data_IF_332261203399
#
_entry.id   IF_332261203399
#
_cell.length_a   1.000
_cell.length_b   1.000
_cell.length_c   1.000
_cell.angle_alpha   90.00
_cell.angle_beta   90.00
_cell.angle_gamma   90.00
#
_symmetry.space_group_name_H-M   'P 1'
#
loop_
_entity.id
_entity.type
_entity.pdbx_description
1 polymer ?
#
# COMPACT_ATOMS: atom_id res chain seq x y z
N UNK A 1 20.17 26.57 12.72
CA UNK A 1 19.47 25.54 12.71
C UNK A 1 19.25 24.96 11.25
N UNK A 2 19.23 25.47 10.25
CA UNK A 2 18.85 25.55 9.14
C UNK A 2 19.75 24.55 8.15
N UNK A 3 21.35 24.57 8.55
CA UNK A 3 22.53 23.74 7.75
C UNK A 3 22.63 22.50 8.57
N UNK A 4 22.20 22.10 9.29
CA UNK A 4 21.91 20.34 10.05
C UNK A 4 20.76 19.80 9.15
N UNK A 5 19.98 20.54 8.77
CA UNK A 5 18.42 20.13 7.78
C UNK A 5 19.07 19.71 6.43
N UNK A 6 19.91 20.46 5.94
CA UNK A 6 20.04 20.70 4.91
C UNK A 6 21.26 19.42 4.46
N UNK A 7 22.09 19.21 5.34
CA UNK A 7 22.85 18.60 5.24
C UNK A 7 22.79 16.96 5.77
N UNK A 8 21.56 16.85 6.23
CA UNK A 8 20.79 15.64 6.35
C UNK A 8 20.13 15.09 5.16
N UNK A 9 19.09 16.56 4.60
CA UNK A 9 18.55 16.35 3.39
C UNK A 9 19.59 15.38 2.74
N UNK A 10 20.81 15.93 2.03
CA UNK A 10 21.72 16.51 1.11
C UNK A 10 22.05 14.66 1.41
N UNK A 11 22.60 14.20 2.66
CA UNK A 11 23.05 12.54 3.11
C UNK A 11 21.82 11.72 2.36
N UNK A 12 20.31 11.76 2.57
CA UNK A 12 19.04 11.25 2.56
C UNK A 12 19.00 11.07 1.07
N UNK A 13 19.75 12.44 0.21
CA UNK A 13 19.43 12.37 -1.51
C UNK A 13 20.62 11.49 -2.14
N UNK A 14 21.77 11.23 -1.91
CA UNK A 14 22.41 10.80 -1.87
C UNK A 14 22.48 9.17 -1.43
N UNK A 15 22.19 9.12 -0.42
CA UNK A 15 21.48 7.38 0.06
C UNK A 15 20.68 7.09 -1.13
N UNK A 16 19.50 8.03 -1.30
CA UNK A 16 18.56 7.15 -2.21
C UNK A 16 19.18 7.45 -3.78
N UNK A 17 19.89 7.80 -4.08
CA UNK A 17 20.49 7.61 -5.69
C UNK A 17 21.24 6.32 -5.75
N UNK A 18 21.98 6.02 -4.36
CA UNK A 18 22.79 4.95 -4.69
C UNK A 18 22.50 3.68 -4.21
N UNK A 19 21.02 3.66 -3.77
CA UNK A 19 20.74 2.31 -3.37
C UNK A 19 18.85 1.91 -3.85
N UNK A 20 19.17 2.49 -4.98
CA UNK A 20 18.00 2.34 -5.56
C UNK A 20 16.46 2.27 -5.22
N UNK A 21 16.40 3.04 -3.81
CA UNK A 21 15.09 2.54 -2.99
C UNK A 21 13.88 3.53 -3.59
N UNK A 22 13.99 4.55 -4.31
CA UNK A 22 12.78 4.64 -5.26
C UNK A 22 12.16 3.55 -6.00
N UNK A 23 12.83 2.63 -6.64
CA UNK A 23 12.19 1.42 -7.17
C UNK A 23 11.29 0.71 -6.42
N UNK A 24 11.90 0.26 -5.09
CA UNK A 24 11.44 -0.81 -3.74
C UNK A 24 10.39 0.24 -3.52
N UNK A 25 10.33 1.27 -3.13
CA UNK A 25 9.36 2.05 -2.48
C UNK A 25 8.25 2.35 -3.72
N UNK A 26 8.10 2.71 -4.62
CA UNK A 26 7.15 2.47 -5.77
C UNK A 26 6.76 1.42 -5.76
N UNK A 27 7.42 0.26 -5.94
CA UNK A 27 6.84 -1.34 -6.28
C UNK A 27 5.97 -1.90 -4.92
N UNK A 28 6.44 -1.20 -3.56
CA UNK A 28 5.99 -1.34 -2.46
C UNK A 28 4.25 -0.81 -2.19
N UNK A 29 4.86 0.36 -2.16
CA UNK A 29 3.22 1.59 -2.79
C UNK A 29 2.52 1.77 -3.61
N UNK A 30 2.73 0.71 -4.75
CA UNK A 30 1.18 0.51 -5.63
C UNK A 30 1.13 -0.73 -5.24
N UNK A 31 1.61 -1.69 -4.69
CA UNK A 31 1.46 -3.21 -4.62
C UNK A 31 0.37 -3.89 -3.18
N UNK A 32 0.82 -2.71 -2.03
CA UNK A 32 0.26 -3.00 -1.16
C UNK A 32 -0.91 -1.96 -1.20
N UNK A 33 -1.06 -0.66 -2.41
CA UNK A 33 -2.01 0.08 -2.34
C UNK A 33 -3.13 -0.20 -3.03
N UNK A 34 -2.78 -1.22 -3.97
CA UNK A 34 -3.93 -2.07 -4.60
C UNK A 34 -4.40 -3.18 -3.49
N UNK A 35 -3.85 -3.66 -2.68
CA UNK A 35 -4.06 -4.38 -1.94
C UNK A 35 -5.39 -3.92 -1.06
N UNK A 36 -5.05 -2.72 -0.12
CA UNK A 36 -5.67 -2.17 0.56
C UNK A 36 -6.94 -1.78 -0.19
N UNK A 37 -6.97 -0.99 -1.79
CA UNK A 37 -8.62 -1.23 -2.37
C UNK A 37 -9.30 -2.07 -2.40
N UNK A 38 -8.46 -3.31 -2.66
CA UNK A 38 -9.59 -4.47 -2.73
C UNK A 38 -9.77 -5.00 -1.85
N UNK A 39 -9.01 -5.16 -0.57
CA UNK A 39 -9.57 -5.46 1.05
C UNK A 39 -10.90 -4.37 1.20
N UNK A 40 -10.89 -3.44 1.10
CA UNK A 40 -11.84 -2.46 1.43
C UNK A 40 -13.11 -2.79 0.15
N UNK A 41 -13.08 -3.01 -1.39
CA UNK A 41 -13.54 -3.59 -1.84
C UNK A 41 -14.50 -4.61 -1.68
N UNK A 42 -13.79 -5.71 -1.28
CA UNK A 42 -14.10 -6.70 -0.32
C UNK A 42 -15.09 -7.16 0.93
N UNK A 43 -14.76 -6.12 1.53
CA UNK A 43 -15.62 -5.83 2.67
C UNK A 43 -16.67 -5.04 2.44
N UNK A 44 -16.57 -4.23 1.65
CA UNK A 44 -17.99 -2.95 1.14
C UNK A 44 -18.87 -4.28 0.24
N UNK A 45 -18.57 -5.05 -0.73
CA UNK A 45 -19.46 -5.30 -1.39
C UNK A 45 -19.91 -7.23 -0.58
N UNK A 46 -19.26 -7.37 0.37
CA UNK A 46 -19.72 -8.73 1.13
C UNK A 46 -21.11 -8.00 2.31
N UNK A 47 -20.52 -7.02 2.51
CA UNK A 47 -21.66 -5.83 3.37
C UNK A 47 -23.02 -5.97 3.13
N UNK A 48 -22.85 -4.90 1.81
CA UNK A 48 -23.93 -4.81 0.86
C UNK A 48 -24.74 -6.09 0.71
N UNK A 49 -24.29 -7.11 -0.04
CA UNK A 49 -24.76 -8.70 -0.05
C UNK A 49 -25.41 -9.43 0.53
N UNK A 50 -24.88 -8.97 2.64
CA UNK A 50 -25.62 -9.57 3.46
C UNK A 50 -26.88 -8.13 3.98
N UNK A 51 -26.99 -7.19 3.31
CA UNK A 51 -27.98 -6.84 3.63
C UNK A 51 -27.69 -5.46 5.02
N UNK A 52 -26.14 -5.62 5.17
CA UNK A 52 -26.11 -4.80 6.58
C UNK A 52 -26.75 -3.27 6.17
N UNK A 53 -26.99 -2.55 7.20
CA UNK A 53 -27.74 -1.25 7.32
C UNK A 53 -26.61 -0.35 8.53
N UNK A 54 -25.73 -0.88 9.40
CA UNK A 54 -25.29 -0.62 10.18
C UNK A 54 -23.72 0.09 9.78
N UNK A 55 -23.69 1.32 9.08
CA UNK A 55 -22.26 2.02 9.17
C UNK A 55 -20.81 1.46 10.29
N UNK A 56 -21.72 1.09 11.08
CA UNK A 56 -20.67 1.46 12.26
C UNK A 56 -19.87 0.10 12.41
N UNK A 57 -20.30 -0.90 12.16
CA UNK A 57 -19.71 -2.46 11.56
C UNK A 57 -18.31 -2.61 10.21
N UNK A 58 -19.12 -1.34 9.25
CA UNK A 58 -18.06 -1.70 7.91
C UNK A 58 -17.09 -1.12 8.50
N UNK A 59 -17.07 0.19 9.20
CA UNK A 59 -16.05 1.78 9.29
C UNK A 59 -15.06 0.76 10.45
N UNK A 60 -15.99 0.00 11.55
CA UNK A 60 -14.88 -1.18 12.34
C UNK A 60 -14.08 -2.02 11.77
N UNK A 61 -15.05 -3.04 11.00
CA UNK A 61 -14.20 -3.86 10.26
C UNK A 61 -12.94 -3.14 9.12
N UNK A 62 -13.26 -2.33 8.59
CA UNK A 62 -12.65 -2.08 7.31
C UNK A 62 -11.30 -0.84 8.21
N UNK A 63 -11.53 -0.43 9.13
CA UNK A 63 -9.74 0.45 10.00
C UNK A 63 -9.93 -0.90 10.58
N UNK A 64 -10.08 -2.09 11.06
CA UNK A 64 -9.47 -3.19 11.66
C UNK A 64 -8.49 -4.04 10.77
N UNK A 65 -9.15 -3.67 9.55
CA UNK A 65 -8.33 -4.77 8.36
C UNK A 65 -7.35 -3.62 8.50
N UNK A 66 -7.61 -2.11 7.67
CA UNK A 66 -6.54 -1.44 7.47
C UNK A 66 -5.44 -0.85 8.84
N UNK A 67 -5.69 -1.04 9.45
CA UNK A 67 -4.62 -1.35 10.87
C UNK A 67 -3.62 -2.72 10.75
N UNK A 68 -4.39 -4.12 10.60
CA UNK A 68 -3.86 -5.16 10.27
C UNK A 68 -2.78 -5.22 9.45
N UNK A 69 -3.03 -5.02 7.96
CA UNK A 69 -2.69 -4.55 6.57
C UNK A 69 -1.31 -3.69 7.35
N UNK A 70 -1.40 -2.35 7.49
CA UNK A 70 -0.74 -1.35 8.05
C UNK A 70 0.29 -2.30 8.52
N UNK A 71 0.16 -2.48 9.94
CA UNK A 71 1.20 -3.62 10.65
C UNK A 71 1.99 -4.33 9.87
N UNK A 72 1.28 -5.72 9.57
CA UNK A 72 1.64 -6.67 8.77
C UNK A 72 2.86 -6.05 7.69
N UNK A 73 2.60 -4.75 6.77
CA UNK A 73 3.34 -4.44 5.82
C UNK A 73 4.17 -4.01 6.51
N UNK A 74 4.25 -3.30 7.68
CA UNK A 74 5.37 -2.62 8.51
C UNK A 74 6.54 -4.10 8.53
N UNK A 75 6.00 -4.71 9.47
CA UNK A 75 7.07 -5.80 10.47
C UNK A 75 7.33 -6.76 8.83
N UNK A 76 6.24 -6.97 7.98
CA UNK A 76 6.90 -7.91 7.22
C UNK A 76 7.65 -7.16 5.79
N UNK A 77 7.62 -6.28 5.61
CA UNK A 77 8.19 -5.76 4.73
C UNK A 77 9.68 -5.32 5.07
N UNK A 78 9.77 -4.61 6.63
CA UNK A 78 10.97 -4.78 7.29
C UNK A 78 11.73 -5.83 7.75
N UNK A 79 11.39 -7.37 8.04
CA UNK A 79 11.76 -8.41 8.38
C UNK A 79 12.41 -9.06 7.36
N UNK A 80 11.91 -9.10 5.86
CA UNK A 80 11.79 -9.44 4.65
C UNK A 80 13.47 -8.74 4.17
N UNK A 81 13.18 -7.67 3.58
CA UNK A 81 14.08 -6.59 3.21
C UNK A 81 15.20 -6.86 3.96
N UNK A 82 15.00 -6.69 5.87
CA UNK A 82 16.65 -6.66 6.53
C UNK A 82 17.25 -8.14 6.69
N UNK A 83 16.58 -9.07 5.87
CA UNK A 83 16.65 -10.33 5.79
C UNK A 83 17.54 -10.09 4.95
N UNK A 84 17.09 -9.98 3.53
CA UNK A 84 17.86 -10.04 1.81
C UNK A 84 18.94 -8.99 1.93
N UNK A 85 18.46 -8.37 2.71
CA UNK A 85 20.29 -6.99 2.72
C UNK A 85 21.20 -7.38 3.55
N UNK A 86 20.96 -8.26 4.87
CA UNK A 86 21.37 -9.04 5.37
C UNK A 86 22.50 -10.24 4.98
N UNK A 87 21.58 -10.74 4.03
CA UNK A 87 22.37 -12.12 3.31
C UNK A 87 23.30 -11.29 2.16
N UNK A 88 22.87 -10.65 1.51
CA UNK A 88 23.46 -9.78 0.54
C UNK A 88 24.93 -8.90 0.63
N UNK A 89 24.65 -8.44 1.81
CA UNK A 89 26.18 -7.75 2.38
C UNK A 89 26.70 -8.80 3.39
N UNK A 90 26.65 -10.21 4.01
CA UNK A 90 27.42 -11.10 3.79
C UNK A 90 28.00 -11.92 2.62
N UNK A 91 27.24 -11.98 1.39
CA UNK A 91 27.98 -12.40 0.78
C UNK A 91 28.77 -11.25 -0.15
N UNK A 92 28.89 -9.95 -0.43
CA UNK A 92 30.02 -9.26 -0.38
C UNK A 92 31.15 -9.47 0.38
N UNK A 93 30.90 -9.35 1.95
CA UNK A 93 32.15 -9.79 2.79
C UNK A 93 32.52 -10.83 2.93
N UNK A 94 32.33 -12.32 2.40
CA UNK A 94 32.85 -13.23 1.93
C UNK A 94 33.75 -13.19 0.84
N UNK A 95 33.06 -12.40 -0.46
CA UNK A 95 34.08 -11.84 -1.92
C UNK A 95 35.34 -11.60 -1.15
N UNK A 96 35.07 -10.22 -0.69
CA UNK A 96 35.95 -9.14 -0.09
C UNK A 96 37.17 -9.79 0.53
N UNK A 97 37.01 -10.91 1.29
CA UNK A 97 37.65 -11.15 3.05
C UNK A 97 37.67 -10.14 3.74
N UNK A 98 36.49 -9.54 4.21
CA UNK A 98 36.74 -8.19 4.68
C UNK A 98 35.66 -7.65 5.03
N UNK A 99 35.01 -7.43 6.65
CA UNK A 99 34.10 -7.28 7.32
C UNK A 99 33.42 -5.93 7.08
N UNK A 100 32.18 -5.86 6.75
CA UNK A 100 31.72 -4.54 6.14
C UNK A 100 30.66 -3.86 7.08
N UNK A 101 30.63 -5.01 8.35
CA UNK A 101 29.41 -4.12 9.40
C UNK A 101 29.20 -2.87 9.52
N UNK A 102 30.71 -1.95 10.07
CA UNK A 102 30.75 -0.98 10.30
C UNK A 102 30.72 -0.02 8.79
N UNK A 103 30.63 -0.14 7.42
CA UNK A 103 30.32 0.41 6.29
C UNK A 103 29.11 1.24 6.11
N UNK A 104 29.33 2.26 5.40
CA UNK A 104 28.49 2.66 4.90
C UNK A 104 27.01 2.33 4.34
N UNK A 105 27.83 0.97 3.40
CA UNK A 105 26.90 -0.33 3.07
C UNK A 105 25.59 -0.77 3.71
N UNK A 106 26.26 -0.99 5.14
CA UNK A 106 25.50 -1.79 6.25
C UNK A 106 24.67 -0.72 6.50
N UNK A 107 24.69 0.71 7.27
CA UNK A 107 24.04 1.98 7.43
C UNK A 107 22.79 1.80 6.34
N UNK A 108 23.21 2.53 4.53
CA UNK A 108 22.68 2.38 3.95
C UNK A 108 21.34 1.75 3.79
N UNK A 109 21.56 -0.06 3.80
CA UNK A 109 20.77 -0.80 3.99
C UNK A 109 19.50 -1.17 5.17
N UNK A 110 20.16 -0.95 6.08
CA UNK A 110 19.07 -0.42 7.49
C UNK A 110 18.04 0.72 7.03
N UNK A 111 18.50 1.94 6.41
CA UNK A 111 17.63 2.96 6.30
C UNK A 111 16.63 2.22 5.21
N UNK A 112 17.12 1.78 3.85
CA UNK A 112 16.27 1.00 2.99
C UNK A 112 15.23 0.36 3.63
N UNK A 113 15.86 -0.53 4.37
CA UNK A 113 14.60 -1.79 4.91
C UNK A 113 13.33 -1.19 5.70
N UNK A 114 13.98 -0.01 6.24
CA UNK A 114 13.19 0.97 7.58
C UNK A 114 11.85 1.43 6.00
N UNK A 115 12.57 2.24 5.67
CA UNK A 115 11.81 3.24 4.67
C UNK A 115 11.16 2.64 3.64
N UNK A 116 11.16 1.27 2.82
CA UNK A 116 10.90 0.26 2.42
C UNK A 116 9.65 -0.05 3.24
N UNK A 117 9.71 -0.30 4.42
CA UNK A 117 8.49 -0.85 5.36
C UNK A 117 7.73 0.17 5.62
N UNK A 118 7.59 0.95 5.99
CA UNK A 118 6.98 2.15 5.93
C UNK A 118 6.26 2.89 4.87
N UNK A 119 6.78 3.02 3.95
CA UNK A 119 5.80 2.70 2.64
C UNK A 119 4.83 1.80 2.13
N UNK A 120 5.32 0.43 2.78
CA UNK A 120 4.70 -0.94 2.22
C UNK A 120 3.66 -0.79 3.46
N UNK A 121 3.64 -0.42 4.64
CA UNK A 121 2.01 -0.04 5.46
C UNK A 121 1.31 0.89 5.35
N UNK A 122 1.76 2.28 5.30
CA UNK A 122 1.44 3.26 4.99
C UNK A 122 0.34 3.41 3.41
N UNK A 123 0.76 2.57 2.59
CA UNK A 123 0.14 2.43 1.19
C UNK A 123 -1.23 2.20 0.81
N UNK A 124 -1.58 0.91 2.04
CA UNK A 124 -2.63 0.11 1.91
C UNK A 124 -3.70 0.79 2.63
N UNK A 125 -3.00 1.71 3.88
CA UNK A 125 -3.94 2.50 5.23
C UNK A 125 -4.07 3.73 4.32
N UNK A 126 -3.80 4.20 3.47
CA UNK A 126 -4.17 5.33 2.69
C UNK A 126 -5.38 5.23 1.46
N UNK A 127 -4.84 4.00 0.52
CA UNK A 127 -6.09 3.33 -0.06
C UNK A 127 -7.32 2.46 0.39
N UNK A 128 -7.55 2.41 1.37
CA UNK A 128 -8.49 1.90 2.17
C UNK A 128 -9.27 2.63 2.67
N UNK A 129 -8.45 3.70 3.60
CA UNK A 129 -9.06 5.10 4.24
C UNK A 129 -10.12 5.83 3.04
N UNK A 130 -9.87 5.96 1.82
CA UNK A 130 -10.78 6.55 0.66
C UNK A 130 -11.67 5.63 0.31
N UNK A 131 -11.68 4.43 0.37
CA UNK A 131 -12.75 3.53 0.37
C UNK A 131 -13.76 3.96 1.48
N UNK A 132 -13.28 3.96 3.18
CA UNK A 132 -14.21 4.28 4.23
C UNK A 132 -15.18 5.59 4.50
N UNK A 133 -14.49 7.04 3.47
CA UNK A 133 -14.66 8.37 3.70
C UNK A 133 -16.32 8.24 4.01
N UNK A 134 -17.02 7.52 2.78
CA UNK A 134 -18.52 7.78 2.86
C UNK A 134 -19.15 6.80 3.99
N UNK A 135 -18.59 6.08 4.84
CA UNK A 135 -19.07 5.56 5.84
C UNK A 135 -18.81 5.93 6.45
N UNK A 136 -17.74 7.01 6.91
CA UNK A 136 -17.39 7.75 8.38
C UNK A 136 -18.32 8.84 7.83
N UNK A 137 -18.83 9.29 6.75
CA UNK A 137 -19.70 10.32 6.87
C UNK A 137 -21.26 10.03 6.90
N UNK A 138 -21.74 8.68 7.30
CA UNK A 138 -22.82 8.56 7.23
C UNK A 138 -22.68 8.24 8.73
N UNK A 139 -21.93 8.00 9.81
CA UNK A 139 -21.67 8.08 11.41
C UNK A 139 -22.11 9.34 11.64
N UNK A 140 -21.72 10.06 10.61
CA UNK A 140 -22.32 11.36 10.82
C UNK A 140 -24.02 12.52 10.64
N UNK A 141 -24.03 11.49 10.21
CA UNK A 141 -25.73 11.56 9.92
C UNK A 141 -25.93 12.35 8.66
N UNK A 142 -24.66 12.79 7.92
CA UNK A 142 -24.97 13.33 6.50
C UNK A 142 -24.77 12.99 5.27
N UNK A 143 -25.06 11.27 5.57
CA UNK A 143 -25.21 10.81 4.19
C UNK A 143 -26.30 9.23 4.56
N UNK A 144 -26.57 8.97 3.36
CA UNK A 144 -27.41 7.69 3.48
C UNK A 144 -26.40 6.22 3.37
N UNK A 145 -27.25 5.76 3.78
CA UNK A 145 -26.29 4.13 3.97
C UNK A 145 -25.93 3.63 2.20
N UNK A 146 -27.01 3.71 1.38
CA UNK A 146 -27.08 3.47 0.11
C UNK A 146 -26.24 4.32 -0.76
N UNK A 147 -26.23 5.43 -0.56
CA UNK A 147 -25.49 6.20 -0.99
C UNK A 147 -23.93 5.92 -0.86
N UNK A 148 -23.80 6.01 0.42
CA UNK A 148 -22.07 5.29 0.90
C UNK A 148 -21.85 4.27 0.19
N UNK A 149 -22.36 3.27 0.04
CA UNK A 149 -22.50 2.14 -0.69
C UNK A 149 -21.75 2.74 -1.97
N UNK A 150 -22.55 2.94 -2.76
CA UNK A 150 -22.15 3.48 -4.43
C UNK A 150 -21.15 4.28 -4.63
N UNK A 151 -20.98 5.34 -3.22
CA UNK A 151 -19.61 6.38 -3.72
C UNK A 151 -18.39 5.75 -3.24
N UNK A 152 -18.56 4.94 -2.27
CA UNK A 152 -17.30 3.83 -1.70
C UNK A 152 -17.19 3.17 -3.00
N UNK A 153 -17.88 2.51 -3.70
CA UNK A 153 -17.41 1.73 -4.79
C UNK A 153 -16.53 2.37 -6.22
N UNK A 154 -17.43 4.14 -6.09
CA UNK A 154 -16.63 4.58 -7.19
C UNK A 154 -15.14 5.03 -6.61
N UNK A 155 -15.01 5.66 -5.60
CA UNK A 155 -13.90 5.91 -5.39
C UNK A 155 -13.23 4.72 -5.14
N UNK A 156 -13.18 3.18 -4.48
CA UNK A 156 -12.13 2.67 -4.66
C UNK A 156 -11.83 2.16 -6.10
N UNK A 157 -12.87 2.05 -6.93
CA UNK A 157 -12.11 1.92 -8.65
C UNK A 157 -11.67 3.20 -9.38
N UNK A 158 -12.09 4.28 -9.12
CA UNK A 158 -11.16 5.03 -9.12
C UNK A 158 -9.65 5.37 -8.61
N UNK A 159 -9.55 4.79 -7.32
CA UNK A 159 -8.44 4.84 -6.67
C UNK A 159 -7.64 3.62 -7.15
N UNK A 160 -8.34 2.45 -7.71
CA UNK A 160 -7.38 1.53 -8.29
C UNK A 160 -7.41 1.75 -9.60
N UNK A 161 -8.27 2.67 -10.80
CA UNK A 161 -7.51 3.23 -11.92
C UNK A 161 -6.43 4.22 -11.64
N UNK A 162 -6.57 4.86 -10.89
CA UNK A 162 -5.63 5.87 -10.63
C UNK A 162 -4.15 5.16 -9.91
N UNK A 163 -3.65 4.39 -9.27
CA UNK A 163 -2.99 3.23 -9.42
C UNK A 163 -2.94 2.31 -10.49
N UNK A 164 -3.30 1.82 -11.32
CA UNK A 164 -3.31 1.10 -12.36
C UNK A 164 -2.00 2.40 -13.90
N UNK A 165 -2.88 3.87 -13.69
CA UNK A 165 -2.58 5.11 -14.39
C UNK A 165 -1.08 5.14 -14.13
N UNK A 166 -0.68 4.93 -13.07
CA UNK A 166 0.54 5.06 -12.12
C UNK A 166 1.83 4.30 -12.30
N UNK A 167 0.64 2.93 -12.53
CA UNK A 167 2.22 1.99 -13.28
C UNK A 167 1.89 1.47 -14.49
N UNK A 168 1.11 2.16 -15.42
CA UNK A 168 1.43 2.14 -16.53
C UNK A 168 2.64 3.15 -17.01
N UNK A 169 2.32 4.26 -15.66
CA UNK A 169 3.27 5.85 -16.51
C UNK A 169 4.90 5.22 -15.70
N UNK A 170 4.86 4.28 -14.88
CA UNK A 170 5.96 3.49 -14.86
C UNK A 170 6.60 2.32 -15.60
N UNK A 171 6.02 1.98 -16.12
CA UNK A 171 6.13 1.16 -17.39
C UNK A 171 6.45 1.86 -18.40
N UNK A 172 6.08 3.22 -18.71
CA UNK A 172 6.21 3.62 -19.72
C UNK A 172 5.65 3.02 -21.10
N UNK A 173 4.36 2.44 -20.75
CA UNK A 173 3.15 1.54 -21.81
C UNK A 173 2.46 2.39 -21.66
N UNK A 174 0.86 2.31 -22.09
CA UNK A 174 -0.48 2.94 -22.36
C UNK A 174 -0.94 2.86 -20.94
N UNK A 175 -0.90 3.83 -20.68
CA UNK A 175 -1.23 4.54 -19.05
C UNK A 175 -2.98 4.11 -18.84
N UNK A 176 -3.73 4.04 -19.93
CA UNK A 176 -5.06 3.33 -19.85
C UNK A 176 -5.64 2.11 -19.36
N UNK A 177 -4.42 1.74 -20.39
CA UNK A 177 -4.64 -0.31 -20.60
C UNK A 177 -4.20 -0.85 -18.87
N UNK A 178 -3.64 -0.01 -18.00
CA UNK A 178 -3.21 -0.50 -16.99
C UNK A 178 -4.38 -0.40 -15.78
N UNK A 179 -4.37 1.10 -16.13
CA UNK A 179 -6.01 1.54 -15.29
C UNK A 179 -7.28 0.45 -15.35
N UNK A 180 -7.10 0.31 -16.62
CA UNK A 180 -7.91 -0.62 -17.04
C UNK A 180 -7.87 -2.44 -16.45
N UNK A 181 -6.67 -2.82 -16.87
CA UNK A 181 -6.72 -3.84 -16.12
C UNK A 181 -6.44 -4.16 -14.24
N UNK A 182 -6.32 -2.95 -13.69
CA UNK A 182 -6.73 -2.74 -12.38
C UNK A 182 -8.23 -2.79 -12.10
N UNK A 183 -8.75 -1.79 -12.54
CA UNK A 183 -10.51 -1.71 -12.79
C UNK A 183 -10.93 -3.39 -12.67
N UNK A 184 -10.79 -4.07 -14.14
CA UNK A 184 -11.58 -5.45 -14.47
C UNK A 184 -10.44 -6.19 -12.89
N UNK A 185 -9.46 -5.93 -12.63
CA UNK A 185 -8.99 -7.30 -11.06
C UNK A 185 -9.90 -7.06 -10.18
N UNK A 186 -10.61 -5.33 -9.76
CA UNK A 186 -11.35 -5.20 -8.93
C UNK A 186 -13.20 -5.71 -9.17
N UNK A 187 -13.14 -4.97 -10.21
CA UNK A 187 -14.30 -6.20 -10.74
C UNK A 187 -14.35 -7.64 -10.70
N UNK A 188 -13.48 -8.25 -11.18
CA UNK A 188 -13.34 -9.76 -10.70
C UNK A 188 -13.49 -10.26 -9.86
N UNK A 189 -13.13 -9.69 -8.49
CA UNK A 189 -13.25 -9.69 -7.27
C UNK A 189 -14.41 -9.42 -6.86
N UNK A 190 -15.18 -8.18 -7.34
CA UNK A 190 -16.74 -8.09 -6.94
C UNK A 190 -17.78 -9.41 -7.38
N UNK A 191 -17.37 -9.88 -9.06
CA UNK A 191 -18.49 -10.60 -8.88
C UNK A 191 -17.73 -12.02 -8.48
N UNK A 192 -16.12 -12.74 -7.67
CA UNK A 192 -16.39 -13.79 -7.17
C UNK A 192 -16.92 -13.86 -6.15
N UNK A 193 -17.14 -12.33 -4.87
CA UNK A 193 -17.59 -12.35 -4.01
C UNK A 193 -19.11 -12.77 -4.00
N UNK A 194 -19.74 -11.66 -5.12
CA UNK A 194 -21.57 -12.09 -5.20
C UNK A 194 -21.40 -13.60 -5.58
N UNK A 195 -20.72 -14.11 -6.28
CA UNK A 195 -21.14 -15.82 -6.30
C UNK A 195 -20.95 -16.29 -4.90
N UNK A 196 -19.83 -15.97 -4.14
CA UNK A 196 -19.69 -16.80 -2.72
C UNK A 196 -21.02 -16.10 -2.29
N UNK A 197 -21.34 -15.25 -1.72
CA UNK A 197 -22.85 -14.68 -1.05
C UNK A 197 -23.88 -15.30 -1.75
N UNK A 198 -23.67 -15.97 -2.56
CA UNK A 198 -25.13 -16.54 -3.19
C UNK A 198 -25.04 -17.95 -2.94
N UNK A 199 -24.21 -18.64 -1.92
CA UNK A 199 -23.98 -19.89 -1.62
C UNK A 199 -24.64 -19.89 0.00
#
# INVERSE_FOLDING_TARGET
MTERVRNFFRRIRSYLQITHVGSIARRYFVMNGFDGSMTMLGIVIGSWIVGNTEPKIIVTAGLGACLAMGVSGIFGAYMAEKAERKRHLKTLEDSMLTDLSDSIHSDASNFVSIYAALIDGISPMLTAVVSLIPFILTLTGTLVIWDAYIISLILTLATLFSLGLYLGRIARENIFLYGAQTVAAGLLTVAIIVLLGGI
#
